data_IF_013582991675
#
_entry.id   IF_013582991675
#
_cell.length_a   1.000
_cell.length_b   1.000
_cell.length_c   1.000
_cell.angle_alpha   90.00
_cell.angle_beta   90.00
_cell.angle_gamma   90.00
#
_symmetry.space_group_name_H-M   'P 1'
#
loop_
_entity.id
_entity.type
_entity.pdbx_description
1 polymer ?
#
# COMPACT_ATOMS: atom_id res chain seq x y z
N UNK A 1 4.22 11.84 -22.82
CA UNK A 1 2.87 11.78 -22.47
C UNK A 1 2.23 10.22 -23.09
N UNK A 2 2.97 9.27 -23.96
CA UNK A 2 2.53 8.23 -24.19
C UNK A 2 2.87 6.94 -23.28
N UNK A 3 3.27 7.09 -21.81
CA UNK A 3 3.92 6.19 -20.60
C UNK A 3 2.92 6.45 -19.28
N UNK A 4 2.33 7.48 -19.65
CA UNK A 4 2.07 8.58 -18.08
C UNK A 4 1.02 7.54 -17.39
N UNK A 5 0.10 6.65 -18.15
CA UNK A 5 -1.26 6.06 -17.61
C UNK A 5 -0.95 4.59 -17.24
N UNK A 6 0.12 3.91 -17.79
CA UNK A 6 0.84 2.81 -18.18
C UNK A 6 1.70 2.71 -16.57
N UNK A 7 2.61 3.88 -16.44
CA UNK A 7 3.37 4.12 -15.51
C UNK A 7 2.32 4.39 -14.13
N UNK A 8 1.58 4.90 -14.37
CA UNK A 8 0.74 5.67 -12.78
C UNK A 8 -0.02 3.85 -12.73
N UNK A 9 -0.85 3.31 -13.93
CA UNK A 9 -1.37 2.26 -13.04
C UNK A 9 -0.01 0.96 -12.61
N UNK A 10 0.95 0.57 -12.84
CA UNK A 10 1.77 0.31 -12.57
C UNK A 10 2.08 0.32 -10.97
N UNK A 11 2.34 2.04 -10.50
CA UNK A 11 3.05 2.54 -9.49
C UNK A 11 1.84 2.11 -8.67
N UNK A 12 -0.04 2.01 -8.94
CA UNK A 12 -0.91 2.01 -8.19
C UNK A 12 -1.03 0.50 -7.50
N UNK A 13 -0.58 -0.25 -8.55
CA UNK A 13 -1.10 -1.74 -8.36
C UNK A 13 0.74 -2.25 -7.68
N UNK A 14 1.41 -1.53 -7.65
CA UNK A 14 2.43 -2.59 -7.20
C UNK A 14 2.42 -1.76 -5.70
N UNK A 15 1.83 -0.63 -5.55
CA UNK A 15 1.47 0.16 -3.81
C UNK A 15 0.82 -1.02 -3.26
N UNK A 16 -0.24 -1.59 -4.18
CA UNK A 16 -1.35 -2.51 -3.78
C UNK A 16 -0.78 -4.11 -3.43
N UNK A 17 0.09 -4.24 -3.98
CA UNK A 17 1.13 -5.94 -3.84
C UNK A 17 1.79 -5.52 -2.74
N UNK A 18 2.23 -4.37 -2.67
CA UNK A 18 3.04 -4.21 -1.20
C UNK A 18 2.60 -4.15 0.08
N UNK A 19 1.52 -3.53 -0.17
CA UNK A 19 0.61 -3.84 1.09
C UNK A 19 -0.19 -5.38 1.22
N UNK A 20 -0.35 -5.87 0.10
CA UNK A 20 -0.96 -7.48 0.53
C UNK A 20 0.36 -8.41 0.82
N UNK A 21 1.48 -8.04 0.60
CA UNK A 21 2.80 -8.61 1.15
C UNK A 21 2.99 -8.54 2.36
N UNK A 22 2.69 -6.98 3.06
CA UNK A 22 3.06 -6.68 4.27
C UNK A 22 1.99 -7.51 5.21
N UNK A 23 0.81 -7.73 4.73
CA UNK A 23 -0.71 -8.49 5.62
C UNK A 23 -0.49 -9.57 5.30
N UNK A 24 0.18 -10.43 4.54
CA UNK A 24 0.52 -11.66 3.88
C UNK A 24 1.85 -12.38 5.09
N UNK A 25 2.65 -11.19 5.24
CA UNK A 25 4.04 -11.33 6.39
C UNK A 25 3.13 -11.24 7.60
N UNK A 26 2.01 -10.62 7.89
CA UNK A 26 1.60 -10.65 9.48
C UNK A 26 1.08 -11.45 9.71
N UNK A 27 -0.29 -12.20 8.84
CA UNK A 27 -0.83 -13.34 8.31
C UNK A 27 -0.16 -14.68 9.27
N UNK A 28 1.42 -14.68 8.19
CA UNK A 28 2.21 -15.45 8.63
C UNK A 28 2.88 -15.61 10.19
N UNK A 29 3.04 -14.62 10.19
CA UNK A 29 4.43 -14.53 11.73
C UNK A 29 2.70 -14.77 12.69
N UNK A 30 1.66 -14.05 12.97
CA UNK A 30 0.63 -14.44 13.52
C UNK A 30 0.38 -15.87 13.91
N UNK A 31 0.48 -16.40 12.48
CA UNK A 31 -0.25 -17.61 12.40
C UNK A 31 1.14 -18.73 12.85
N UNK A 32 2.00 -18.62 12.61
CA UNK A 32 2.96 -19.05 13.49
C UNK A 32 2.84 -19.18 15.18
N UNK A 33 2.96 -17.98 15.46
CA UNK A 33 2.84 -17.95 16.95
C UNK A 33 1.48 -18.59 17.74
N UNK A 34 0.84 -18.25 16.80
CA UNK A 34 -0.49 -19.00 17.19
C UNK A 34 -0.44 -20.80 17.20
N UNK A 35 0.40 -21.32 16.25
CA UNK A 35 0.67 -22.47 16.28
C UNK A 35 1.83 -23.21 16.94
N UNK A 36 2.68 -22.84 17.24
CA UNK A 36 3.85 -22.81 18.68
C UNK A 36 3.29 -22.73 20.11
N UNK A 37 2.04 -21.72 20.17
CA UNK A 37 1.77 -21.47 21.37
C UNK A 37 1.20 -23.24 22.46
N UNK A 38 1.60 -23.38 23.30
CA UNK A 38 1.38 -24.27 24.14
C UNK A 38 -0.30 -24.24 24.74
N UNK A 39 -1.32 -25.36 24.43
CA UNK A 39 -2.81 -25.10 24.88
C UNK A 39 -2.39 -25.91 26.21
N UNK A 40 -2.32 -24.97 27.26
CA UNK A 40 -2.42 -25.55 27.99
C UNK A 40 -3.82 -25.65 29.25
N UNK A 41 -4.46 -26.80 29.65
CA UNK A 41 -5.42 -26.74 30.46
C UNK A 41 -5.35 -26.12 31.99
N UNK A 42 -6.38 -25.48 32.36
CA UNK A 42 -6.31 -24.70 33.78
C UNK A 42 -6.26 -25.94 34.56
N UNK A 43 -5.45 -26.53 34.84
CA UNK A 43 -5.33 -27.76 35.81
C UNK A 43 -4.34 -27.40 37.24
N UNK A 44 -4.61 -28.51 38.24
CA UNK A 44 -3.82 -28.04 39.27
C UNK A 44 -2.13 -28.01 38.94
N UNK A 45 -1.89 -28.91 37.85
CA UNK A 45 -0.60 -28.93 37.65
C UNK A 45 -0.18 -27.70 36.51
N UNK A 46 -0.81 -26.67 36.60
CA UNK A 46 -0.37 -25.73 36.01
C UNK A 46 0.09 -24.64 36.71
N UNK A 47 0.19 -24.78 38.01
CA UNK A 47 0.97 -24.16 38.70
C UNK A 47 2.64 -24.68 39.19
N UNK A 48 2.53 -25.86 38.96
CA UNK A 48 3.48 -26.87 39.11
C UNK A 48 4.81 -26.53 37.66
N UNK A 49 3.87 -26.69 36.79
CA UNK A 49 4.41 -26.68 35.55
C UNK A 49 5.09 -25.08 35.32
N UNK A 50 4.58 -23.99 35.62
CA UNK A 50 4.91 -22.73 35.97
C UNK A 50 6.29 -22.80 37.13
N UNK A 51 5.96 -23.30 38.21
CA UNK A 51 7.25 -22.96 39.30
C UNK A 51 8.61 -24.04 38.80
N UNK A 52 8.38 -24.78 37.77
CA UNK A 52 9.66 -25.79 37.21
C UNK A 52 10.44 -24.76 36.27
N UNK A 53 10.03 -23.65 35.49
CA UNK A 53 10.29 -22.96 34.72
C UNK A 53 11.03 -21.62 35.20
N UNK A 54 12.29 -21.17 34.61
CA UNK A 54 13.62 -20.47 35.22
C UNK A 54 12.48 -19.23 35.66
N UNK A 55 12.18 -18.63 34.88
CA UNK A 55 11.15 -17.31 35.09
C UNK A 55 9.64 -17.17 35.13
N UNK A 56 8.70 -18.47 35.78
CA UNK A 56 7.72 -18.50 36.18
C UNK A 56 6.68 -18.14 35.60
N UNK A 57 7.27 -18.03 33.71
CA UNK A 57 6.74 -17.28 32.96
C UNK A 57 6.85 -18.23 31.63
N UNK A 58 5.52 -18.39 30.77
CA UNK A 58 5.29 -18.87 29.43
C UNK A 58 5.04 -17.94 28.61
N UNK A 59 5.84 -17.23 27.68
CA UNK A 59 5.68 -16.15 26.62
C UNK A 59 4.29 -16.33 26.34
N UNK A 60 4.28 -17.39 25.62
CA UNK A 60 3.06 -17.54 24.77
C UNK A 60 1.81 -19.40 24.76
N UNK A 61 1.11 -19.06 25.62
CA UNK A 61 0.23 -19.81 26.16
C UNK A 61 -1.58 -19.62 25.89
N UNK A 62 -2.39 -20.52 25.22
CA UNK A 62 -3.35 -20.68 24.99
C UNK A 62 -4.22 -21.43 26.37
N UNK A 63 -5.17 -20.56 27.15
CA UNK A 63 -5.96 -21.11 27.88
C UNK A 63 -7.48 -20.71 27.56
N UNK A 64 -8.35 -21.62 27.89
CA UNK A 64 -9.85 -21.94 27.81
C UNK A 64 -10.45 -22.20 29.13
N UNK A 65 -11.38 -21.23 29.78
CA UNK A 65 -12.34 -21.70 30.65
C UNK A 65 -13.30 -20.53 30.68
N UNK A 66 -14.42 -20.56 31.95
CA UNK A 66 -15.42 -19.92 31.87
C UNK A 66 -15.10 -18.46 32.55
N UNK A 67 -15.90 -17.58 31.77
CA UNK A 67 -15.80 -16.09 32.60
C UNK A 67 -16.04 -15.89 33.96
N UNK A 68 -15.43 -15.74 34.82
CA UNK A 68 -16.12 -15.40 36.68
C UNK A 68 -15.51 -14.06 36.73
N UNK A 69 -16.47 -13.41 37.46
CA UNK A 69 -16.05 -12.25 38.31
C UNK A 69 -15.40 -12.25 39.27
N UNK A 70 -14.31 -11.41 39.54
CA UNK A 70 -13.94 -11.22 40.78
C UNK A 70 -14.64 -10.07 42.23
N UNK A 71 -15.42 -10.42 42.07
CA UNK A 71 -16.42 -9.05 42.55
C UNK A 71 -17.94 -9.11 42.10
N UNK A 72 -18.47 -8.13 42.14
CA UNK A 72 -20.01 -7.94 41.72
C UNK A 72 -19.82 -7.77 40.60
N UNK A 73 -20.90 -8.65 39.45
CA UNK A 73 -20.82 -8.41 37.96
C UNK A 73 -21.77 -7.01 37.70
N UNK A 74 -20.96 -6.34 36.57
CA UNK A 74 -21.68 -5.43 35.62
C UNK A 74 -22.96 -5.81 35.52
N UNK A 75 -23.91 -4.83 35.73
CA UNK A 75 -25.31 -5.51 35.22
C UNK A 75 -25.04 -3.96 33.92
N UNK A 76 -26.22 -5.03 32.79
CA UNK A 76 -26.53 -4.31 31.44
C UNK A 76 -27.43 -2.89 31.72
N UNK A 77 -26.93 -1.79 31.07
CA UNK A 77 -27.84 -0.63 31.55
C UNK A 77 -29.15 -0.73 30.50
N UNK A 78 -29.04 -1.46 29.47
CA UNK A 78 -29.99 -1.16 28.32
C UNK A 78 -30.86 -2.47 28.16
N UNK A 79 -30.26 -3.48 28.49
CA UNK A 79 -31.20 -4.96 28.64
C UNK A 79 -31.03 -5.41 30.05
N UNK A 80 -32.14 -5.49 30.66
CA UNK A 80 -32.51 -6.22 32.16
C UNK A 80 -32.34 -7.56 32.18
N UNK A 81 -31.81 -7.75 33.02
CA UNK A 81 -31.17 -10.18 33.24
C UNK A 81 -29.77 -10.08 32.41
N UNK A 82 -28.77 -9.06 32.06
CA UNK A 82 -27.81 -9.32 31.73
C UNK A 82 -26.66 -8.92 32.13
N UNK A 83 -25.77 -9.94 32.66
CA UNK A 83 -24.47 -9.41 33.69
C UNK A 83 -23.12 -10.20 32.96
N UNK A 84 -22.40 -9.06 33.11
CA UNK A 84 -21.26 -9.62 32.99
C UNK A 84 -19.76 -9.24 33.43
N UNK A 85 -18.39 -9.21 32.88
CA UNK A 85 -17.07 -8.40 33.68
C UNK A 85 -17.01 -7.60 32.79
N UNK A 86 -17.12 -7.16 31.76
CA UNK A 86 -16.71 -6.32 30.98
C UNK A 86 -18.26 -5.44 30.03
N UNK A 87 -18.57 -4.44 30.23
CA UNK A 87 -19.44 -3.37 28.95
C UNK A 87 -18.44 -2.78 28.34
N UNK A 88 -18.96 -2.16 27.04
CA UNK A 88 -18.23 -1.50 26.40
C UNK A 88 -19.87 -0.86 25.57
N UNK A 89 -19.98 0.44 25.61
CA UNK A 89 -20.92 1.44 25.14
C UNK A 89 -20.70 2.21 24.26
N UNK A 90 -21.58 1.83 23.04
CA UNK A 90 -21.00 2.89 21.80
C UNK A 90 -22.37 3.38 21.57
N UNK A 91 -21.67 5.03 21.05
CA UNK A 91 -22.89 5.82 20.47
C UNK A 91 -22.23 6.06 18.93
N UNK A 92 -22.95 5.59 17.97
CA UNK A 92 -22.18 5.86 16.77
C UNK A 92 -23.10 6.63 15.80
N UNK A 93 -22.77 8.07 14.79
CA UNK A 93 -23.45 8.65 14.27
C UNK A 93 -23.50 7.93 12.57
N UNK A 94 -24.40 7.92 12.10
CA UNK A 94 -24.53 7.41 10.76
C UNK A 94 -24.68 8.29 9.54
N UNK A 95 -23.85 8.85 8.79
CA UNK A 95 -23.85 10.16 7.61
C UNK A 95 -23.09 9.76 6.61
N UNK A 96 -23.97 10.47 5.68
CA UNK A 96 -23.66 10.64 4.45
C UNK A 96 -22.71 11.96 4.00
N UNK A 97 -21.47 11.60 3.14
CA UNK A 97 -20.33 12.81 2.77
C UNK A 97 -20.38 12.49 1.81
N UNK A 98 -20.50 14.06 1.18
CA UNK A 98 -19.77 14.05 -0.23
C UNK A 98 -18.40 13.98 -0.18
N UNK A 99 -17.96 13.09 -1.58
CA UNK A 99 -16.60 12.86 -1.59
C UNK A 99 -16.27 13.61 -2.80
N UNK A 100 -14.68 14.19 -2.81
CA UNK A 100 -14.41 14.76 -4.27
C UNK A 100 -15.05 14.84 -5.48
N UNK A 101 -15.27 13.72 -6.14
CA UNK A 101 -16.18 13.09 -7.46
C UNK A 101 -17.42 13.59 -7.06
N UNK A 102 -18.03 14.31 -6.04
CA UNK A 102 -19.75 14.41 -5.87
C UNK A 102 -20.35 13.29 -5.59
N UNK A 103 -19.91 12.38 -5.08
CA UNK A 103 -20.63 11.06 -4.97
C UNK A 103 -21.25 11.37 -3.49
N UNK A 104 -21.78 10.32 -3.24
CA UNK A 104 -22.45 10.76 -1.66
C UNK A 104 -21.71 8.98 -1.03
N UNK A 105 -21.21 8.94 0.22
CA UNK A 105 -20.46 7.75 0.54
C UNK A 105 -20.81 7.83 2.40
N UNK A 106 -21.75 6.49 2.71
CA UNK A 106 -21.99 6.64 4.06
C UNK A 106 -20.80 6.35 4.74
N UNK A 107 -21.21 7.10 6.20
CA UNK A 107 -19.71 6.95 6.85
C UNK A 107 -19.67 6.86 8.09
N UNK A 108 -19.23 6.18 8.99
CA UNK A 108 -19.85 5.91 10.51
C UNK A 108 -18.90 6.87 11.42
N UNK A 109 -19.46 7.38 12.09
CA UNK A 109 -18.76 8.31 13.07
C UNK A 109 -19.01 8.00 14.24
N UNK A 110 -18.09 7.23 15.25
CA UNK A 110 -18.08 6.90 16.86
C UNK A 110 -17.78 8.67 17.57
N UNK A 111 -19.49 9.11 18.16
CA UNK A 111 -19.77 10.20 18.75
C UNK A 111 -18.78 9.58 19.95
N UNK A 112 -19.03 8.60 21.08
CA UNK A 112 -18.92 8.31 22.69
C UNK A 112 -18.56 6.55 22.40
N UNK A 113 -17.47 6.52 23.19
CA UNK A 113 -17.60 4.92 23.42
C UNK A 113 -16.98 5.37 24.75
N UNK A 114 -17.81 4.29 26.00
CA UNK A 114 -17.05 4.16 27.55
C UNK A 114 -16.87 2.83 27.40
N UNK A 115 -15.70 2.09 28.28
CA UNK A 115 -15.98 0.66 28.83
C UNK A 115 -15.54 0.52 30.08
N UNK A 116 -16.55 -0.33 30.91
CA UNK A 116 -16.45 -0.66 32.21
C UNK A 116 -16.20 -1.75 32.14
N UNK A 117 -14.88 -1.89 33.09
CA UNK A 117 -14.72 -3.57 33.25
C UNK A 117 -14.13 -3.89 34.90
N UNK A 118 -15.30 -4.97 35.20
CA UNK A 118 -14.48 -5.79 37.06
C UNK A 118 -13.41 -6.80 36.53
N UNK A 119 -12.24 -6.91 37.36
CA UNK A 119 -11.72 -7.78 37.25
C UNK A 119 -11.74 -9.24 37.87
N UNK A 120 -11.39 -10.12 36.87
CA UNK A 120 -12.07 -11.09 36.10
C UNK A 120 -10.97 -12.70 35.93
N UNK A 121 -11.18 -13.60 36.66
CA UNK A 121 -10.83 -14.87 36.21
C UNK A 121 -11.44 -15.80 35.04
N UNK A 122 -10.56 -16.79 34.40
CA UNK A 122 -10.81 -17.73 33.94
C UNK A 122 -10.80 -18.89 34.41
N UNK A 123 -11.66 -19.35 34.98
CA UNK A 123 -12.05 -20.97 35.57
C UNK A 123 -12.15 -21.87 34.60
N UNK A 124 -11.46 -22.90 35.38
CA UNK A 124 -11.55 -24.89 34.64
C UNK A 124 -11.69 -25.20 35.82
N UNK A 125 -12.86 -25.95 36.73
CA UNK A 125 -13.20 -26.71 37.47
C UNK A 125 -12.63 -26.00 38.81
N UNK A 126 -11.43 -26.22 39.77
CA UNK A 126 -11.31 -25.57 40.98
C UNK A 126 -9.72 -24.33 40.90
N UNK A 127 -9.44 -24.15 39.42
CA UNK A 127 -8.79 -23.06 39.38
C UNK A 127 -8.66 -21.91 38.20
N UNK A 128 -7.89 -21.07 38.99
CA UNK A 128 -8.41 -19.76 37.85
C UNK A 128 -7.49 -19.31 37.70
N UNK A 129 -7.45 -18.30 36.33
CA UNK A 129 -6.40 -17.75 36.18
C UNK A 129 -6.98 -16.07 35.73
N UNK A 130 -6.52 -15.16 36.55
CA UNK A 130 -6.76 -13.67 36.05
C UNK A 130 -6.33 -12.81 34.70
N UNK A 131 -7.34 -12.11 34.05
CA UNK A 131 -7.23 -11.50 33.26
C UNK A 131 -6.67 -10.22 33.58
N UNK A 132 -5.55 -9.67 32.51
CA UNK A 132 -4.88 -8.23 33.07
C UNK A 132 -4.78 -7.78 32.20
N UNK A 133 -5.19 -6.41 32.05
CA UNK A 133 -5.49 -5.20 31.20
C UNK A 133 -6.46 -5.91 29.96
N UNK A 134 -7.74 -6.57 29.96
CA UNK A 134 -8.31 -6.95 28.69
C UNK A 134 -8.95 -5.77 27.96
N UNK A 135 -8.45 -4.86 28.30
CA UNK A 135 -9.40 -3.43 27.04
C UNK A 135 -8.03 -3.02 26.01
N UNK A 136 -6.76 -3.77 26.82
CA UNK A 136 -5.72 -3.59 25.72
C UNK A 136 -5.41 -4.80 24.87
N UNK A 137 -6.47 -5.96 25.09
CA UNK A 137 -6.32 -6.99 23.75
C UNK A 137 -6.46 -6.58 22.43
N UNK A 138 -5.71 -7.01 21.52
CA UNK A 138 -5.62 -6.73 19.93
C UNK A 138 -6.53 -7.39 19.54
N UNK A 139 -7.86 -8.19 20.16
CA UNK A 139 -8.02 -9.12 19.39
C UNK A 139 -9.40 -9.24 20.70
N UNK A 140 -10.84 -7.74 20.88
CA UNK A 140 -11.79 -8.71 22.08
C UNK A 140 -13.13 -9.08 21.36
N UNK A 141 -13.29 -10.21 21.79
CA UNK A 141 -14.79 -10.35 21.19
C UNK A 141 -15.70 -10.51 22.32
N UNK A 142 -16.64 -9.85 22.35
CA UNK A 142 -18.06 -9.25 22.88
C UNK A 142 -19.11 -9.46 22.43
N UNK A 143 -20.32 -9.73 23.40
CA UNK A 143 -21.17 -10.41 22.60
C UNK A 143 -22.12 -8.79 22.64
N UNK A 144 -22.51 -8.55 21.38
CA UNK A 144 -23.92 -7.12 21.43
C UNK A 144 -24.82 -7.43 21.71
N UNK A 145 -25.13 -7.19 22.83
CA UNK A 145 -26.71 -7.22 23.97
C UNK A 145 -27.82 -6.31 23.66
N UNK A 146 -27.43 -5.45 23.39
CA UNK A 146 -28.52 -4.40 22.45
C UNK A 146 -27.95 -3.38 21.38
N UNK A 147 -28.65 -3.01 20.43
CA UNK A 147 -28.69 -2.29 19.28
C UNK A 147 -30.04 -2.07 19.06
N UNK A 148 -29.81 -0.46 19.25
CA UNK A 148 -30.71 0.72 18.61
C UNK A 148 -30.28 1.43 17.44
N UNK A 149 -30.87 1.61 16.60
CA UNK A 149 -30.55 2.85 15.71
C UNK A 149 -31.88 3.33 14.93
N UNK A 150 -31.69 4.77 16.12
CA UNK A 150 -32.81 6.24 15.84
C UNK A 150 -32.60 7.02 14.81
N UNK A 151 -33.29 6.91 13.37
CA UNK A 151 -32.89 8.22 12.50
C UNK A 151 -33.28 9.07 13.12
N UNK A 152 -32.50 10.20 12.18
CA UNK A 152 -32.51 11.46 12.51
C UNK A 152 -33.92 11.90 11.93
N UNK A 153 -34.55 12.47 12.47
CA UNK A 153 -35.88 13.33 11.72
C UNK A 153 -35.53 14.35 11.31
N UNK A 154 -35.44 14.56 9.55
CA UNK A 154 -35.08 14.98 8.95
C UNK A 154 -36.44 16.88 8.89
N UNK A 155 -35.65 18.02 9.47
CA UNK A 155 -36.66 18.53 8.97
C UNK A 155 -36.14 19.61 7.59
N UNK A 156 -37.06 20.09 7.33
CA UNK A 156 -37.24 21.15 6.01
C UNK A 156 -35.27 22.13 5.82
N UNK A 157 -35.04 22.31 7.32
CA UNK A 157 -33.52 22.88 7.04
C UNK A 157 -32.52 21.83 6.89
N UNK A 158 -32.74 20.92 7.41
CA UNK A 158 -31.79 19.66 6.63
C UNK A 158 -31.36 19.45 5.55
N UNK A 159 -32.15 19.63 4.49
CA UNK A 159 -32.21 19.20 3.53
C UNK A 159 -31.87 20.82 2.67
N UNK A 160 -31.90 21.66 3.41
CA UNK A 160 -30.77 22.71 2.42
C UNK A 160 -29.72 22.83 3.03
N UNK A 161 -29.27 22.77 4.37
CA UNK A 161 -27.87 22.76 4.61
C UNK A 161 -26.85 22.11 4.07
N UNK A 162 -27.66 20.37 4.66
CA UNK A 162 -26.80 19.24 3.73
C UNK A 162 -26.25 19.24 2.78
N UNK A 163 -27.32 19.79 1.97
CA UNK A 163 -26.60 20.44 0.27
C UNK A 163 -24.97 21.27 0.25
N UNK A 164 -25.87 22.38 0.99
CA UNK A 164 -24.49 23.27 1.17
C UNK A 164 -23.29 22.84 1.43
N UNK A 165 -23.37 22.14 3.29
CA UNK A 165 -22.16 21.91 3.65
C UNK A 165 -21.27 20.53 3.47
N UNK A 166 -22.34 19.79 2.45
CA UNK A 166 -22.30 18.41 1.78
C UNK A 166 -21.85 16.95 2.79
N UNK A 167 -22.04 17.23 4.14
CA UNK A 167 -22.77 16.49 5.34
C UNK A 167 -24.32 16.40 6.06
N UNK A 168 -24.43 15.15 5.37
CA UNK A 168 -26.06 14.54 6.13
C UNK A 168 -25.72 13.75 6.99
N UNK A 169 -26.36 14.08 8.01
CA UNK A 169 -26.71 12.88 9.42
C UNK A 169 -28.38 12.08 8.58
N UNK A 170 -27.98 10.91 9.06
CA UNK A 170 -29.01 9.85 8.95
C UNK A 170 -29.46 9.38 10.22
N UNK A 171 -29.13 9.24 11.11
CA UNK A 171 -29.35 8.58 12.82
C UNK A 171 -28.07 8.66 13.43
N UNK A 172 -28.80 8.06 14.64
CA UNK A 172 -27.59 7.59 15.59
C UNK A 172 -27.69 6.15 15.98
N UNK A 173 -27.10 4.89 16.71
CA UNK A 173 -26.68 4.45 16.58
C UNK A 173 -26.11 3.72 18.29
N UNK A 174 -27.03 3.33 18.73
CA UNK A 174 -27.07 2.56 19.93
C UNK A 174 -26.45 1.46 20.73
N UNK A 175 -25.03 1.04 20.65
CA UNK A 175 -24.64 -0.26 20.86
C UNK A 175 -24.15 -0.59 22.37
N UNK A 176 -24.81 -1.63 22.92
CA UNK A 176 -23.82 -2.05 24.56
C UNK A 176 -23.52 -3.76 23.78
N UNK A 177 -22.31 -3.90 24.04
CA UNK A 177 -21.72 -5.11 24.35
C UNK A 177 -20.93 -5.51 25.37
N UNK A 178 -21.52 -6.90 25.94
CA UNK A 178 -21.16 -7.32 27.12
C UNK A 178 -19.77 -8.82 27.52
N UNK A 179 -19.02 -8.27 27.97
CA UNK A 179 -18.74 -10.23 28.16
C UNK A 179 -19.17 -10.79 29.21
N UNK A 180 -20.06 -11.67 28.75
CA UNK A 180 -21.17 -12.20 29.77
C UNK A 180 -20.33 -12.89 30.60
N UNK A 181 -20.70 -13.04 32.05
CA UNK A 181 -20.43 -13.72 32.96
C UNK A 181 -20.89 -15.52 32.90
N UNK A 182 -20.00 -16.37 33.14
CA UNK A 182 -20.29 -17.86 32.77
C UNK A 182 -19.84 -17.97 31.07
N UNK A 183 -19.44 -17.33 30.41
CA UNK A 183 -19.29 -17.25 28.92
C UNK A 183 -17.79 -18.34 28.95
N UNK A 184 -17.67 -19.16 27.81
CA UNK A 184 -16.39 -19.50 27.66
C UNK A 184 -15.72 -18.71 26.65
N UNK A 185 -14.33 -18.46 27.28
CA UNK A 185 -13.67 -17.20 26.76
C UNK A 185 -12.14 -18.49 26.55
N UNK A 186 -11.43 -17.44 25.39
CA UNK A 186 -10.20 -18.19 25.22
C UNK A 186 -9.06 -17.28 25.03
N UNK A 187 -7.73 -17.07 25.91
CA UNK A 187 -7.24 -15.75 26.35
C UNK A 187 -6.05 -16.68 25.70
N UNK A 188 -5.30 -15.95 25.00
CA UNK A 188 -4.14 -16.30 24.60
C UNK A 188 -2.86 -14.94 24.83
N UNK A 189 -2.05 -15.18 25.90
CA UNK A 189 -0.98 -14.45 25.59
C UNK A 189 0.22 -15.01 26.93
N UNK A 190 1.09 -14.15 27.78
CA UNK A 190 1.64 -14.78 28.49
C UNK A 190 1.29 -15.09 29.54
N UNK A 191 1.94 -16.41 30.21
CA UNK A 191 1.36 -16.93 31.80
C UNK A 191 1.71 -16.43 32.50
N UNK A 192 1.93 -15.71 33.30
CA UNK A 192 3.14 -15.26 34.85
C UNK A 192 2.28 -15.81 35.87
N UNK A 193 3.38 -16.45 36.98
CA UNK A 193 2.84 -17.04 38.17
C UNK A 193 3.35 -15.64 39.32
N UNK A 194 2.44 -14.45 39.55
CA UNK A 194 2.33 -13.56 40.51
C UNK A 194 2.28 -13.99 42.41
N UNK A 195 3.07 -14.51 42.60
CA UNK A 195 3.28 -15.56 43.84
C UNK A 195 2.66 -16.25 43.83
N UNK A 196 1.06 -16.25 44.53
CA UNK A 196 -0.02 -17.31 43.93
C UNK A 196 -1.40 -17.10 43.31
N UNK A 197 -0.90 -16.10 42.54
CA UNK A 197 -2.37 -15.87 41.37
C UNK A 197 -1.45 -15.94 40.08
N UNK A 198 -2.33 -16.70 39.23
CA UNK A 198 -2.23 -17.27 38.32
C UNK A 198 -2.41 -16.41 37.11
N UNK A 199 -1.94 -15.34 36.35
CA UNK A 199 -1.93 -14.17 35.64
C UNK A 199 -1.48 -14.01 34.14
N UNK A 200 -2.58 -13.94 33.73
CA UNK A 200 -2.65 -13.79 31.83
C UNK A 200 -2.43 -12.13 31.56
N UNK A 201 -1.43 -11.91 30.64
CA UNK A 201 -1.26 -10.09 30.58
C UNK A 201 -0.68 -10.30 28.91
N UNK A 202 -0.40 -8.88 28.14
CA UNK A 202 0.02 -8.90 26.35
C UNK A 202 1.53 -9.00 26.86
N UNK A 203 1.98 -9.84 25.76
CA UNK A 203 3.77 -10.45 25.77
C UNK A 203 4.46 -8.97 24.98
N UNK A 204 5.53 -9.22 25.79
CA UNK A 204 6.33 -8.07 24.64
C UNK A 204 6.12 -8.30 22.89
N UNK A 205 6.35 -9.64 22.98
CA UNK A 205 6.04 -9.93 21.13
C UNK A 205 4.79 -10.51 20.50
N UNK A 206 3.76 -9.77 21.32
CA UNK A 206 2.37 -9.73 21.14
C UNK A 206 1.17 -9.20 21.94
N UNK A 207 0.19 -8.79 21.40
CA UNK A 207 -0.73 -8.60 22.20
C UNK A 207 -2.00 -9.73 22.82
N UNK A 208 -2.42 -9.37 23.93
CA UNK A 208 -3.46 -10.07 24.38
C UNK A 208 -4.67 -10.61 23.59
N UNK A 209 -4.80 -11.81 23.50
CA UNK A 209 -5.84 -12.30 22.37
C UNK A 209 -6.98 -12.53 22.92
N UNK A 210 -8.11 -12.21 23.47
CA UNK A 210 -9.29 -12.50 24.00
C UNK A 210 -10.27 -12.76 23.20
N UNK A 211 -10.68 -13.74 22.84
CA UNK A 211 -11.75 -14.69 21.63
C UNK A 211 -12.69 -15.67 22.29
N UNK A 212 -13.71 -15.79 22.07
CA UNK A 212 -14.89 -16.90 21.95
C UNK A 212 -14.34 -18.41 21.29
N UNK A 213 -13.64 -17.71 19.86
CA UNK A 213 -13.39 -19.06 19.19
C UNK A 213 -12.01 -19.61 19.75
N UNK A 214 -11.96 -21.05 19.41
CA UNK A 214 -10.88 -22.26 19.60
C UNK A 214 -9.43 -21.68 19.08
N UNK A 215 -8.60 -22.25 19.42
CA UNK A 215 -6.92 -21.98 18.68
C UNK A 215 -7.39 -22.95 17.28
N UNK A 216 -8.42 -23.77 17.13
CA UNK A 216 -8.04 -24.79 15.82
C UNK A 216 -9.16 -23.40 15.06
N UNK A 217 -9.85 -23.20 15.22
CA UNK A 217 -11.19 -22.45 14.48
C UNK A 217 -10.60 -20.64 14.10
N UNK A 218 -9.57 -19.99 15.42
CA UNK A 218 -8.58 -19.07 14.85
C UNK A 218 -7.55 -19.42 14.06
N UNK A 219 -6.54 -20.68 13.73
CA UNK A 219 -5.73 -20.69 12.74
C UNK A 219 -6.67 -21.27 11.89
N UNK A 220 -7.97 -21.71 11.86
CA UNK A 220 -8.39 -22.31 10.14
C UNK A 220 -8.81 -20.39 9.58
N UNK A 221 -9.16 -19.72 10.38
CA UNK A 221 -9.91 -18.10 9.73
C UNK A 221 -8.08 -17.87 9.56
N UNK A 222 -7.50 -18.06 9.75
CA UNK A 222 -5.82 -17.28 9.24
C UNK A 222 -5.48 -17.38 8.57
N UNK A 223 -5.75 -19.10 7.90
CA UNK A 223 -5.51 -19.95 6.52
C UNK A 223 -6.48 -19.75 5.77
N UNK A 224 -7.56 -19.05 6.05
CA UNK A 224 -8.74 -18.61 5.11
C UNK A 224 -8.25 -17.49 4.73
N UNK A 225 -7.56 -16.32 5.76
CA UNK A 225 -7.66 -15.06 5.05
C UNK A 225 -6.16 -15.25 4.55
N UNK A 226 -5.30 -15.54 4.85
CA UNK A 226 -3.99 -16.17 3.87
C UNK A 226 -4.53 -16.84 2.26
N UNK A 227 -4.87 -17.85 2.36
CA UNK A 227 -5.68 -18.25 0.91
C UNK A 227 -6.00 -16.69 0.00
N UNK A 228 -7.02 -15.96 0.99
CA UNK A 228 -7.61 -15.05 -0.08
C UNK A 228 -6.70 -14.26 -0.14
N UNK A 229 -5.82 -13.52 0.79
CA UNK A 229 -4.72 -12.66 0.27
C UNK A 229 -3.57 -13.53 -0.72
N UNK A 230 -3.26 -14.43 -0.93
CA UNK A 230 -2.28 -15.26 -1.84
C UNK A 230 -3.47 -14.97 -3.54
N UNK A 231 -4.64 -15.39 -3.41
CA UNK A 231 -5.38 -14.74 -4.68
C UNK A 231 -5.17 -13.45 -4.97
N UNK A 232 -5.73 -12.68 -4.06
CA UNK A 232 -5.28 -11.21 -4.03
C UNK A 232 -3.77 -10.99 -5.00
N UNK A 233 -2.98 -11.51 -4.59
CA UNK A 233 -1.53 -11.01 -5.01
C UNK A 233 -1.49 -11.34 -6.44
N UNK A 234 -2.10 -12.74 -6.29
CA UNK A 234 -1.37 -13.14 -7.65
C UNK A 234 -2.36 -12.52 -8.74
N UNK A 235 -3.75 -12.08 -8.72
CA UNK A 235 -4.64 -11.43 -9.47
C UNK A 235 -3.46 -9.93 -9.56
N UNK A 236 -3.45 -9.36 -8.74
CA UNK A 236 -2.23 -7.73 -9.21
C UNK A 236 -1.31 -8.31 -10.11
N UNK A 237 -0.59 -9.59 -9.34
CA UNK A 237 0.41 -9.70 -9.69
C UNK A 237 1.26 -9.52 -11.39
N UNK A 238 -0.34 -10.43 -12.06
CA UNK A 238 -1.32 -10.92 -13.29
C UNK A 238 -1.05 -9.37 -13.94
N UNK A 239 -1.41 -8.38 -13.36
CA UNK A 239 -1.93 -7.05 -13.89
C UNK A 239 -0.59 -6.45 -14.15
N UNK A 240 0.51 -6.44 -13.17
CA UNK A 240 1.98 -5.66 -13.23
C UNK A 240 2.40 -6.47 -14.00
N UNK A 241 2.57 -7.46 -14.54
CA UNK A 241 3.29 -8.71 -15.43
C UNK A 241 2.51 -8.43 -16.47
N UNK A 242 1.67 -7.46 -17.15
CA UNK A 242 0.87 -7.39 -18.08
C UNK A 242 1.06 -5.99 -18.85
N UNK A 243 0.95 -5.12 -17.82
CA UNK A 243 1.41 -3.52 -17.38
C UNK A 243 3.28 -3.04 -17.66
N UNK A 244 3.78 -3.94 -17.84
CA UNK A 244 4.81 -4.25 -17.75
C UNK A 244 5.57 -4.47 -19.74
N UNK A 245 4.59 -5.93 -19.58
CA UNK A 245 4.53 -6.34 -21.00
C UNK A 245 4.35 -5.36 -22.37
N UNK A 246 3.19 -4.83 -22.25
CA UNK A 246 2.58 -3.58 -22.92
C UNK A 246 3.70 -2.52 -22.63
N UNK A 247 4.20 -2.01 -21.75
CA UNK A 247 5.63 -0.83 -21.60
C UNK A 247 6.35 -1.77 -22.51
N UNK A 248 6.91 -2.44 -22.33
CA UNK A 248 8.05 -2.79 -23.24
C UNK A 248 7.98 -3.26 -24.99
N UNK A 249 6.82 -3.87 -25.20
CA UNK A 249 6.34 -3.90 -26.47
C UNK A 249 6.07 -2.37 -27.09
N UNK A 250 5.63 -1.30 -26.15
CA UNK A 250 5.53 0.08 -27.03
C UNK A 250 7.21 0.99 -27.14
N UNK A 251 8.38 0.35 -26.12
CA UNK A 251 9.28 1.04 -26.06
C UNK A 251 10.05 0.05 -27.12
N UNK A 252 10.08 -1.28 -27.30
CA UNK A 252 10.26 -1.80 -28.62
C UNK A 252 10.22 -1.95 -29.95
N UNK A 253 8.56 -1.28 -30.37
CA UNK A 253 8.30 -0.70 -31.18
C UNK A 253 8.13 0.76 -31.41
N UNK A 254 8.53 1.36 -30.86
CA UNK A 254 9.15 2.44 -30.83
C UNK A 254 10.48 2.85 -31.29
N UNK A 255 11.47 1.75 -31.08
CA UNK A 255 12.87 2.05 -30.98
C UNK A 255 12.92 1.14 -32.44
N UNK A 256 12.18 0.50 -32.82
CA UNK A 256 12.15 -0.07 -33.82
C UNK A 256 11.67 0.61 -35.43
N UNK A 257 10.59 1.87 -35.03
CA UNK A 257 10.33 2.85 -35.90
C UNK A 257 11.68 4.17 -36.21
N UNK A 258 12.38 4.54 -34.79
CA UNK A 258 13.67 5.22 -34.85
C UNK A 258 14.78 4.79 -35.92
N UNK A 259 14.73 3.46 -35.55
CA UNK A 259 15.97 2.40 -36.51
C UNK A 259 15.54 2.82 -37.70
N UNK A 260 13.94 2.45 -38.13
CA UNK A 260 13.37 2.53 -39.46
C UNK A 260 13.83 4.02 -40.35
N UNK A 261 13.35 4.86 -39.44
CA UNK A 261 13.67 6.43 -39.99
C UNK A 261 15.07 6.93 -40.37
N UNK A 262 15.86 6.45 -39.23
CA UNK A 262 17.44 6.88 -39.24
C UNK A 262 18.15 6.16 -40.48
N UNK A 263 17.67 4.67 -40.47
CA UNK A 263 17.87 4.48 -41.82
C UNK A 263 17.33 5.08 -43.44
N UNK A 264 16.07 5.04 -42.89
CA UNK A 264 15.48 6.48 -44.49
C UNK A 264 16.57 7.69 -44.39
N UNK A 265 16.50 8.19 -43.39
CA UNK A 265 17.34 9.17 -43.52
C UNK A 265 18.65 9.01 -43.45
N UNK A 266 19.63 8.22 -43.06
CA UNK A 266 20.94 7.85 -43.93
C UNK A 266 20.84 7.76 -45.39
N UNK A 267 19.90 6.86 -46.13
CA UNK A 267 19.82 6.21 -47.31
C UNK A 267 19.81 7.65 -48.23
N UNK A 268 18.75 8.59 -47.84
CA UNK A 268 18.35 9.97 -48.02
C UNK A 268 19.71 11.11 -48.47
N UNK A 269 20.47 10.91 -47.05
CA UNK A 269 21.72 11.92 -47.30
C UNK A 269 22.82 11.28 -48.23
N UNK A 270 22.89 9.68 -48.01
CA UNK A 270 24.05 9.39 -49.12
C UNK A 270 23.49 9.37 -50.45
N UNK A 271 21.94 8.91 -50.92
CA UNK A 271 21.78 9.73 -52.01
C UNK A 271 21.86 11.31 -52.65
N UNK A 272 21.75 12.13 -51.78
CA UNK A 272 21.74 13.65 -51.64
C UNK A 272 23.23 13.69 -52.17
N UNK A 273 23.58 13.05 -51.46
CA UNK A 273 25.62 13.08 -51.42
C UNK A 273 26.10 12.20 -53.07
N UNK A 274 25.99 11.43 -53.35
CA UNK A 274 26.09 10.89 -54.74
C UNK A 274 25.73 12.10 -56.02
N UNK A 275 23.88 12.36 -56.15
CA UNK A 275 23.71 13.50 -57.05
C UNK A 275 24.33 14.69 -56.79
N UNK A 276 25.61 15.05 -55.80
CA UNK A 276 25.45 16.44 -56.03
C UNK A 276 27.18 16.13 -56.57
N UNK A 277 27.77 15.06 -55.94
CA UNK A 277 29.03 14.40 -56.77
C UNK A 277 28.71 14.22 -58.64
N UNK A 278 28.07 14.04 -58.86
CA UNK A 278 27.21 13.89 -59.99
C UNK A 278 26.82 15.19 -60.77
N UNK A 279 26.88 15.97 -59.95
CA UNK A 279 26.34 17.45 -60.94
C UNK A 279 27.75 18.36 -60.68
N UNK A 280 28.56 17.88 -60.04
CA UNK A 280 29.85 19.03 -59.89
C UNK A 280 30.83 18.80 -61.02
N UNK A 281 31.00 20.23 -60.97
CA UNK A 281 31.85 20.52 -62.51
C UNK A 281 33.43 19.65 -62.01
N UNK A 282 33.77 19.24 -63.48
CA UNK A 282 34.88 18.39 -63.27
C UNK A 282 36.13 19.15 -63.16
N UNK A 283 36.43 20.65 -64.11
CA UNK A 283 37.27 21.01 -64.73
C UNK A 283 37.35 22.29 -63.58
N UNK A 284 37.39 22.19 -62.47
CA UNK A 284 37.94 23.25 -60.78
C UNK A 284 39.38 23.81 -61.49
N UNK A 285 39.58 24.90 -61.23
CA UNK A 285 40.77 25.39 -60.88
C UNK A 285 41.47 24.97 -59.37
N UNK A 286 42.64 25.27 -59.19
CA UNK A 286 42.71 25.43 -57.94
C UNK A 286 42.19 26.48 -56.71
N UNK A 287 41.63 27.40 -57.14
CA UNK A 287 41.00 28.51 -56.59
C UNK A 287 39.92 28.30 -56.23
N UNK A 288 38.80 27.34 -57.02
CA UNK A 288 37.70 26.85 -56.66
C UNK A 288 37.81 25.95 -55.73
N UNK A 289 38.65 24.96 -55.60
CA UNK A 289 38.28 23.87 -55.14
C UNK A 289 37.94 24.14 -53.54
N UNK A 290 37.64 23.24 -52.75
CA UNK A 290 37.58 23.06 -51.14
C UNK A 290 39.05 23.15 -50.65
N UNK A 291 39.44 23.54 -49.42
CA UNK A 291 40.43 23.95 -49.08
C UNK A 291 41.02 22.42 -48.44
N UNK A 292 40.08 21.69 -47.75
CA UNK A 292 39.55 20.46 -47.02
C UNK A 292 40.14 18.86 -47.70
N UNK A 293 39.25 18.89 -48.80
CA UNK A 293 39.34 17.93 -49.69
C UNK A 293 39.94 17.98 -51.15
N UNK A 294 40.22 19.04 -51.33
CA UNK A 294 40.89 19.57 -52.37
C UNK A 294 40.08 18.75 -53.96
N UNK A 295 39.06 18.61 -53.97
CA UNK A 295 38.75 17.73 -54.70
C UNK A 295 37.00 17.99 -55.38
N UNK A 296 36.15 18.90 -53.98
CA UNK A 296 35.49 19.40 -54.73
C UNK A 296 34.95 20.89 -53.96
N UNK A 297 33.95 21.52 -55.44
CA UNK A 297 34.08 22.88 -55.38
C UNK A 297 33.72 23.63 -53.94
N UNK A 298 34.01 24.79 -53.86
CA UNK A 298 33.73 25.92 -52.46
C UNK A 298 32.27 26.34 -52.54
N UNK A 299 31.48 25.34 -52.05
CA UNK A 299 30.40 25.52 -51.64
C UNK A 299 29.32 26.60 -50.59
N UNK A 300 30.27 26.64 -49.55
CA UNK A 300 29.56 27.35 -48.33
C UNK A 300 30.26 28.24 -48.04
N UNK A 301 29.59 29.72 -47.08
CA UNK A 301 30.16 30.94 -46.89
C UNK A 301 30.35 30.67 -45.91
N UNK A 302 31.63 31.01 -44.51
CA UNK A 302 31.70 31.11 -42.96
C UNK A 302 31.04 32.20 -42.52
N UNK A 303 30.39 32.38 -41.89
CA UNK A 303 29.77 33.64 -41.21
C UNK A 303 30.51 33.60 -39.53
N UNK A 304 31.26 34.80 -39.18
CA UNK A 304 31.15 36.04 -39.72
C UNK A 304 32.34 36.64 -41.26
N UNK A 305 33.15 35.98 -40.68
CA UNK A 305 34.31 36.21 -41.17
C UNK A 305 34.05 35.98 -43.09
N UNK A 306 33.15 35.59 -43.33
CA UNK A 306 33.05 35.55 -45.00
C UNK A 306 33.84 34.77 -45.94
N UNK A 307 34.57 34.06 -45.67
CA UNK A 307 35.70 32.61 -45.90
C UNK A 307 34.30 32.06 -46.91
N UNK A 308 34.79 32.14 -48.11
CA UNK A 308 34.20 30.93 -49.30
C UNK A 308 35.22 29.43 -49.01
N UNK A 309 35.22 28.57 -48.41
CA UNK A 309 36.45 27.77 -48.67
C UNK A 309 36.30 26.62 -48.26
N UNK A 310 34.84 26.05 -48.43
CA UNK A 310 34.55 24.55 -47.61
C UNK A 310 33.79 23.95 -48.70
N UNK A 311 33.39 22.70 -49.13
CA UNK A 311 32.74 22.39 -49.77
C UNK A 311 31.32 21.78 -49.18
N UNK A 312 30.00 21.31 -49.40
CA UNK A 312 29.13 21.19 -48.50
C UNK A 312 29.10 19.90 -47.39
N UNK A 313 29.90 18.89 -47.68
CA UNK A 313 30.29 17.67 -47.07
C UNK A 313 31.40 17.72 -45.99
N UNK A 314 32.39 18.42 -46.34
CA UNK A 314 33.25 19.00 -45.44
C UNK A 314 33.11 19.93 -44.29
N UNK A 315 31.93 21.08 -44.71
CA UNK A 315 31.07 21.83 -44.07
C UNK A 315 30.70 21.23 -42.52
N UNK A 316 30.00 20.23 -42.77
CA UNK A 316 29.27 18.92 -41.68
C UNK A 316 30.14 18.37 -40.73
N UNK A 317 31.55 18.68 -41.05
CA UNK A 317 32.41 17.93 -40.49
C UNK A 317 33.29 19.10 -39.37
N UNK A 318 33.25 20.38 -40.00
CA UNK A 318 33.97 21.37 -39.45
C UNK A 318 32.98 22.78 -38.60
N UNK A 319 32.68 22.59 -37.31
CA UNK A 319 31.73 23.14 -36.63
C UNK A 319 32.28 24.33 -36.57
N UNK A 320 33.37 24.44 -35.91
CA UNK A 320 33.72 25.56 -34.86
C UNK A 320 34.74 26.67 -35.54
N UNK A 321 35.57 26.26 -36.14
CA UNK A 321 36.73 27.11 -36.71
C UNK A 321 36.98 27.45 -38.27
N UNK A 322 37.12 28.42 -38.71
CA UNK A 322 37.48 28.30 -39.67
C UNK A 322 38.44 28.33 -40.28
N UNK A 323 38.83 27.47 -41.41
CA UNK A 323 40.22 26.87 -41.90
C UNK A 323 41.00 27.66 -42.18
N UNK A 324 40.82 29.04 -42.85
CA UNK A 324 41.65 30.13 -43.24
C UNK A 324 41.72 30.99 -42.21
N UNK A 325 40.98 31.92 -42.04
CA UNK A 325 41.52 32.69 -40.72
C UNK A 325 41.11 32.09 -39.35
N UNK A 326 41.20 30.84 -38.91
CA UNK A 326 41.11 30.58 -37.18
C UNK A 326 40.02 31.05 -36.50
N UNK A 327 39.29 32.14 -37.49
CA UNK A 327 38.13 32.42 -36.70
C UNK A 327 37.02 31.35 -36.28
N UNK A 328 36.43 32.16 -34.91
CA UNK A 328 35.28 31.33 -34.83
C UNK A 328 33.75 31.45 -35.58
N UNK A 329 33.04 29.97 -35.77
CA UNK A 329 32.64 30.15 -36.72
C UNK A 329 30.64 30.25 -35.89
N UNK A 330 29.74 31.11 -36.15
CA UNK A 330 28.71 31.63 -36.07
C UNK A 330 27.59 30.84 -37.09
N UNK A 331 27.63 31.25 -38.48
CA UNK A 331 26.73 30.47 -39.13
C UNK A 331 27.67 30.02 -40.47
N UNK A 332 26.73 28.90 -40.89
CA UNK A 332 27.24 28.89 -42.41
C UNK A 332 25.94 28.68 -43.33
N UNK A 333 26.34 29.37 -44.56
CA UNK A 333 25.33 29.26 -44.86
C UNK A 333 25.80 28.57 -47.14
N UNK A 334 24.67 28.29 -47.84
CA UNK A 334 25.44 28.14 -49.37
C UNK A 334 25.72 29.56 -49.66
N UNK A 335 26.66 29.44 -50.47
CA UNK A 335 27.37 30.58 -51.16
C UNK A 335 27.09 30.47 -52.27
N UNK A 336 26.67 31.08 -53.41
CA UNK A 336 26.00 31.06 -54.63
C UNK A 336 26.92 31.93 -55.56
N UNK A 337 28.09 31.43 -56.40
CA UNK A 337 29.36 32.57 -56.82
C UNK A 337 28.39 31.70 -58.17
N UNK A 338 27.78 33.36 -58.95
CA UNK A 338 27.74 33.42 -60.58
C UNK A 338 28.92 33.48 -60.91
#
# INVERSE_FOLDING_TARGET
>A
MDFLYESIGLGVDLVILGLCLRQYVNYNHSGRMLKSAAQVPIDGDLRSALEKQQDKKIPFAVIRGTVTPIGPPIRSTLVPGVSGVLQIMKLTEHRVTRGFAGFWTDNLKVLHESANLVPFELRNQGHGVEIIDALRAGVLDVDVVYDNYEPATMTLWDHIFGFISGIRQRGLQTSEAVLREGSVLTAIGELELDGKVLRMQPSEDGSLILTTATKATLIQRLEEGKSALIFRMAFYGSISVLLLGLIARKLYLKRKQQRAEDEIRNRLEEERRERRALMRPQNLTDDQRCVVCSSNPKEIIILPCGHVCLCEDCSQHISNICPVCRGKIDSKTAAFIV
#
